data_IF_536005979806
#
_entry.id   IF_536005979806
#
_cell.length_a   1.000
_cell.length_b   1.000
_cell.length_c   1.000
_cell.angle_alpha   90.00
_cell.angle_beta   90.00
_cell.angle_gamma   90.00
#
_symmetry.space_group_name_H-M   'P 1'
#
loop_
_entity.id
_entity.type
_entity.pdbx_description
1 polymer ?
#
# COMPACT_ATOMS: atom_id res chain seq x y z
N UNK A 1 -26.06 3.60 -13.82
CA UNK A 1 -26.12 2.74 -15.26
C UNK A 1 -24.52 2.45 -15.16
N UNK A 2 -23.79 1.54 -16.18
CA UNK A 2 -22.72 0.93 -15.93
C UNK A 2 -21.33 1.90 -16.90
N UNK A 3 -20.59 2.09 -16.35
CA UNK A 3 -19.74 2.26 -17.56
C UNK A 3 -18.12 1.58 -16.99
N UNK A 4 -17.43 2.20 -18.23
CA UNK A 4 -16.23 1.02 -18.46
C UNK A 4 -14.86 2.03 -17.46
N UNK A 5 -14.02 1.51 -16.23
CA UNK A 5 -13.40 1.56 -15.89
C UNK A 5 -12.07 0.94 -16.29
N UNK A 6 -11.59 1.98 -16.62
CA UNK A 6 -9.71 1.43 -17.02
C UNK A 6 -8.94 1.30 -15.60
N UNK A 7 -8.51 -0.29 -15.53
CA UNK A 7 -7.60 -0.34 -14.25
C UNK A 7 -6.27 -0.30 -14.77
N UNK A 8 -5.59 -0.19 -15.75
CA UNK A 8 -4.35 0.15 -15.96
C UNK A 8 -3.61 0.97 -14.87
N UNK A 9 -4.77 2.63 -15.09
CA UNK A 9 -3.81 3.48 -13.83
C UNK A 9 -4.23 2.91 -13.10
N UNK A 10 -4.75 2.07 -11.99
CA UNK A 10 -5.39 1.47 -11.02
C UNK A 10 -3.87 0.63 -10.80
N UNK A 11 -3.46 -0.12 -11.37
CA UNK A 11 -2.14 -0.72 -11.35
C UNK A 11 -1.22 -0.41 -11.47
N UNK A 12 -1.03 0.80 -12.34
CA UNK A 12 -0.01 2.01 -12.50
C UNK A 12 0.37 2.44 -10.92
N UNK A 13 -0.89 3.21 -10.26
CA UNK A 13 -1.06 3.52 -9.44
C UNK A 13 -0.30 2.40 -8.16
N UNK A 14 -0.97 1.23 -7.84
CA UNK A 14 -0.26 0.35 -6.96
C UNK A 14 1.12 0.06 -7.10
N UNK A 15 1.50 -0.32 -8.43
CA UNK A 15 3.59 -0.52 -8.37
C UNK A 15 4.08 1.26 -8.00
N UNK A 16 3.22 2.16 -8.26
CA UNK A 16 3.70 3.37 -8.10
C UNK A 16 3.84 3.45 -6.25
N UNK A 17 3.03 2.88 -5.47
CA UNK A 17 2.81 3.19 -4.20
C UNK A 17 3.70 1.88 -3.44
N UNK A 18 3.85 0.83 -3.87
CA UNK A 18 4.92 0.00 -3.47
C UNK A 18 6.03 0.51 -3.57
N UNK A 19 6.70 1.13 -4.51
CA UNK A 19 7.86 1.61 -4.88
C UNK A 19 8.49 3.04 -3.68
N UNK A 20 7.26 3.28 -2.97
CA UNK A 20 6.92 4.74 -2.48
C UNK A 20 7.20 4.59 -1.13
N UNK A 21 6.25 3.23 -1.21
CA UNK A 21 6.04 2.82 0.55
C UNK A 21 7.59 2.10 0.89
N UNK A 22 7.99 1.46 -0.41
CA UNK A 22 9.43 0.81 0.30
C UNK A 22 10.08 1.64 0.20
N UNK A 23 10.62 2.88 -0.48
CA UNK A 23 11.39 4.01 -0.34
C UNK A 23 11.60 4.91 1.34
N UNK A 24 9.69 4.58 1.74
CA UNK A 24 9.97 5.49 2.85
C UNK A 24 10.30 4.48 4.14
N UNK A 25 10.03 3.21 3.81
CA UNK A 25 10.47 2.09 4.97
C UNK A 25 12.24 2.00 5.10
N UNK A 26 12.59 2.14 3.94
CA UNK A 26 14.38 2.26 3.61
C UNK A 26 14.37 3.74 4.38
N UNK A 27 14.21 4.80 4.16
CA UNK A 27 14.09 5.96 5.06
C UNK A 27 14.17 5.68 6.82
N UNK A 28 13.24 5.21 6.97
CA UNK A 28 12.69 4.86 8.16
C UNK A 28 13.72 3.84 9.01
N UNK A 29 14.25 2.95 7.94
CA UNK A 29 15.18 1.65 8.55
C UNK A 29 16.78 2.64 9.05
N UNK A 30 16.84 3.65 8.45
CA UNK A 30 18.10 4.52 8.96
C UNK A 30 18.03 4.82 9.78
N UNK A 31 17.07 5.24 10.90
CA UNK A 31 16.87 5.73 11.84
C UNK A 31 16.72 4.58 13.03
N UNK A 32 17.71 4.33 13.80
CA UNK A 32 17.28 2.71 14.78
C UNK A 32 16.87 3.61 15.86
N UNK A 33 16.18 5.04 16.20
CA UNK A 33 15.04 5.12 17.00
C UNK A 33 13.70 5.36 16.65
N UNK A 34 13.32 4.43 15.40
CA UNK A 34 12.11 4.70 14.72
C UNK A 34 12.29 3.14 13.87
N UNK A 35 12.98 2.76 13.51
CA UNK A 35 12.99 1.54 12.66
C UNK A 35 14.27 1.00 12.83
N UNK A 36 14.54 -0.45 13.31
CA UNK A 36 15.74 -1.11 12.55
C UNK A 36 15.55 -2.13 11.24
N UNK A 37 15.55 -3.34 11.37
CA UNK A 37 15.36 -4.86 10.61
C UNK A 37 14.06 -4.47 10.44
N UNK A 38 13.33 -4.34 11.09
CA UNK A 38 11.66 -4.06 10.79
C UNK A 38 11.25 -3.28 9.49
N UNK A 39 11.86 -2.45 9.35
CA UNK A 39 11.54 -1.78 8.11
C UNK A 39 12.50 -1.90 6.82
N UNK A 40 13.57 -2.59 7.18
CA UNK A 40 14.09 -3.05 6.41
C UNK A 40 13.69 -3.89 6.00
N UNK A 41 12.98 -5.14 6.45
CA UNK A 41 12.53 -5.94 5.74
C UNK A 41 10.90 -5.89 4.74
N UNK A 42 10.32 -5.25 5.42
CA UNK A 42 9.29 -4.61 5.06
C UNK A 42 9.60 -3.67 3.64
N UNK A 43 10.89 -3.09 3.76
CA UNK A 43 11.04 -2.36 2.38
C UNK A 43 11.38 -3.67 1.64
N UNK A 44 12.06 -4.39 1.55
CA UNK A 44 12.71 -5.64 1.05
C UNK A 44 11.50 -6.49 0.61
N UNK A 45 10.36 -6.46 0.77
CA UNK A 45 8.94 -7.23 0.41
C UNK A 45 7.98 -6.39 -0.48
N UNK A 46 8.48 -4.77 -0.09
CA UNK A 46 7.52 -3.87 -1.28
C UNK A 46 8.20 -3.70 -2.47
N UNK A 47 9.79 -4.26 -2.63
CA UNK A 47 10.35 -4.50 -3.87
C UNK A 47 10.03 -5.26 -4.39
N UNK A 48 9.73 -6.34 -4.11
CA UNK A 48 9.06 -7.34 -4.41
C UNK A 48 7.37 -7.47 -4.71
N UNK A 49 7.07 -6.95 -4.47
CA UNK A 49 5.05 -6.19 -4.68
C UNK A 49 5.39 -5.91 -5.57
N UNK A 50 6.31 -4.51 -5.62
CA UNK A 50 6.78 -3.30 -7.11
C UNK A 50 6.89 -4.87 -8.23
N UNK A 51 7.68 -5.76 -8.19
CA UNK A 51 7.96 -6.20 -9.16
C UNK A 51 6.49 -7.09 -9.45
N UNK A 52 6.16 -7.95 -8.61
CA UNK A 52 4.38 -8.63 -9.19
C UNK A 52 3.79 -7.89 -9.63
N UNK A 53 3.21 -6.42 -9.44
CA UNK A 53 2.56 -5.53 -10.23
C UNK A 53 3.05 -4.87 -11.88
N UNK A 54 3.95 -5.31 -11.80
CA UNK A 54 5.00 -4.23 -13.10
C UNK A 54 5.13 -5.54 -14.02
N UNK A 55 5.62 -7.06 -13.24
CA UNK A 55 4.66 -7.84 -14.42
C UNK A 55 3.57 -8.44 -15.10
N UNK A 56 2.41 -8.19 -13.59
CA UNK A 56 1.22 -8.39 -14.14
C UNK A 56 0.41 -7.30 -15.04
N UNK A 57 1.10 -5.65 -15.00
CA UNK A 57 0.40 -4.66 -16.04
C UNK A 57 1.53 -5.53 -17.05
N UNK A 58 2.77 -5.47 -17.20
CA UNK A 58 3.12 -5.48 -18.93
C UNK A 58 2.39 -6.90 -19.36
N UNK A 59 1.99 -8.11 -18.60
CA UNK A 59 1.07 -8.95 -18.77
C UNK A 59 -0.22 -8.75 -19.64
N UNK A 60 -0.80 -7.81 -19.18
CA UNK A 60 -2.20 -7.22 -19.29
C UNK A 60 -2.49 -5.92 -19.97
N UNK A 61 -0.97 -5.23 -20.16
CA UNK A 61 -0.86 -3.86 -20.84
C UNK A 61 -1.40 -4.50 -22.30
N UNK A 62 -2.28 -4.35 -23.04
CA UNK A 62 -2.18 -4.19 -24.14
C UNK A 62 -3.53 -4.77 -24.66
N UNK A 63 -4.23 -5.30 -23.71
CA UNK A 63 -5.79 -6.17 -23.98
C UNK A 63 -7.09 -5.70 -23.62
N UNK A 64 -8.21 -5.94 -23.61
CA UNK A 64 -9.25 -5.49 -22.65
C UNK A 64 -9.47 -5.78 -21.70
N UNK A 65 -8.67 -6.91 -20.88
CA UNK A 65 -8.94 -7.27 -19.62
C UNK A 65 -8.18 -6.75 -18.49
N UNK A 66 -7.99 -5.20 -18.26
CA UNK A 66 -8.02 -4.49 -17.69
C UNK A 66 -8.98 -3.57 -17.70
N UNK A 67 -9.85 -3.63 -18.58
CA UNK A 67 -11.07 -2.60 -18.72
C UNK A 67 -12.82 -3.66 -18.17
N UNK A 68 -13.40 -2.86 -16.94
CA UNK A 68 -14.23 -3.78 -16.52
C UNK A 68 -15.74 -2.65 -16.31
N UNK A 69 -16.61 -3.55 -16.51
CA UNK A 69 -17.80 -2.51 -16.59
C UNK A 69 -18.32 -2.13 -14.85
N UNK A 70 -17.90 -1.25 -14.24
CA UNK A 70 -18.23 -1.12 -12.86
C UNK A 70 -20.02 -0.20 -12.90
N UNK A 71 -20.57 -0.19 -11.82
CA UNK A 71 -21.70 1.07 -11.23
C UNK A 71 -21.39 2.53 -11.12
N UNK A 72 -21.92 3.33 -11.16
CA UNK A 72 -21.60 5.07 -11.06
C UNK A 72 -21.29 5.21 -9.72
N UNK A 73 -21.93 4.21 -9.04
CA UNK A 73 -21.53 4.08 -7.32
C UNK A 73 -20.22 3.75 -6.90
N UNK A 74 -19.57 2.60 -7.69
CA UNK A 74 -18.26 1.70 -7.40
C UNK A 74 -17.14 2.91 -8.39
N UNK A 75 -17.99 3.28 -9.17
CA UNK A 75 -16.46 3.80 -9.79
C UNK A 75 -16.43 5.23 -8.86
N UNK A 76 -17.68 6.11 -8.67
CA UNK A 76 -17.12 7.21 -7.39
C UNK A 76 -16.60 6.42 -6.43
N UNK A 77 -16.80 5.50 -5.19
CA UNK A 77 -16.27 4.79 -4.81
C UNK A 77 -14.55 4.84 -5.04
N UNK A 78 -14.30 4.34 -5.80
CA UNK A 78 -12.54 3.88 -6.48
C UNK A 78 -11.75 5.17 -6.39
N UNK A 79 -12.35 6.55 -6.90
CA UNK A 79 -11.74 7.80 -6.87
C UNK A 79 -11.80 8.52 -6.11
N UNK A 80 -12.57 8.34 -5.07
CA UNK A 80 -12.34 8.24 -3.32
C UNK A 80 -11.67 7.69 -2.59
N UNK A 81 -11.42 6.84 -2.86
CA UNK A 81 -9.80 5.87 -2.44
C UNK A 81 -8.84 5.86 -3.02
N UNK A 82 -8.76 6.58 -4.17
CA UNK A 82 -7.58 6.56 -5.17
C UNK A 82 -7.22 8.25 -4.77
N UNK A 83 -8.27 8.98 -4.09
CA UNK A 83 -8.02 10.24 -4.20
C UNK A 83 -7.51 10.16 -2.56
N UNK A 84 -7.74 9.57 -1.72
CA UNK A 84 -7.80 9.87 -0.09
C UNK A 84 -6.31 9.34 -0.36
N UNK A 85 -5.85 7.81 -0.65
CA UNK A 85 -4.62 7.55 -0.88
C UNK A 85 -3.76 8.17 0.15
N UNK A 86 -2.80 7.51 0.83
CA UNK A 86 -1.63 7.65 1.94
C UNK A 86 -0.38 8.16 1.25
N UNK A 87 -0.25 7.58 -0.10
CA UNK A 87 0.72 7.23 -0.99
C UNK A 87 0.48 8.90 -1.87
N UNK A 88 -0.08 9.25 -2.03
CA UNK A 88 -0.62 9.98 -3.18
C UNK A 88 -0.08 11.39 -3.17
N UNK A 89 0.77 11.64 -2.05
CA UNK A 89 1.96 12.74 -2.16
C UNK A 89 3.01 12.08 -1.44
N UNK A 90 3.88 11.29 -1.85
CA UNK A 90 4.86 10.25 -1.34
C UNK A 90 5.61 11.05 -0.66
N UNK A 91 6.57 12.26 -1.61
CA UNK A 91 7.10 13.32 -0.99
C UNK A 91 7.08 13.83 0.08
N UNK A 92 6.03 14.35 0.22
CA UNK A 92 5.13 15.13 1.53
C UNK A 92 5.07 13.83 3.05
N UNK A 93 4.92 13.07 2.80
CA UNK A 93 4.81 11.86 3.66
C UNK A 93 6.11 11.25 4.28
N UNK A 94 7.25 11.31 3.45
CA UNK A 94 8.58 11.22 3.72
C UNK A 94 9.48 12.41 4.29
N UNK A 95 8.57 13.59 4.06
CA UNK A 95 9.12 15.28 4.50
C UNK A 95 8.56 14.80 6.13
N UNK A 96 7.31 14.43 6.17
CA UNK A 96 6.56 14.45 7.67
C UNK A 96 6.96 13.22 8.42
N UNK A 97 7.74 12.04 7.81
CA UNK A 97 8.45 10.88 8.57
C UNK A 97 9.81 11.44 9.08
N UNK A 98 10.76 12.17 8.30
CA UNK A 98 12.23 12.89 8.41
C UNK A 98 11.70 14.01 9.78
N UNK A 99 10.59 14.14 10.12
CA UNK A 99 10.36 15.29 10.98
C UNK A 99 10.08 14.93 12.46
N UNK A 100 9.55 13.58 12.43
CA UNK A 100 8.77 12.64 13.49
C UNK A 100 9.91 12.49 14.81
N UNK A 101 8.67 12.94 15.65
CA UNK A 101 9.61 13.02 17.06
C UNK A 101 9.75 11.65 18.02
N UNK A 102 8.61 11.18 17.39
CA UNK A 102 8.29 9.96 18.58
C UNK A 102 7.88 8.61 17.33
N UNK A 103 7.97 7.30 17.80
CA UNK A 103 7.37 6.41 17.31
C UNK A 103 6.18 6.25 17.18
N UNK A 104 5.01 6.88 17.68
CA UNK A 104 3.41 6.54 17.34
C UNK A 104 3.24 7.23 15.66
N UNK A 105 3.95 8.83 15.86
CA UNK A 105 3.59 8.99 14.90
C UNK A 105 4.71 8.18 13.42
N UNK A 106 5.78 7.71 13.34
CA UNK A 106 6.12 6.94 12.60
C UNK A 106 5.12 5.76 12.35
N UNK A 107 4.41 4.86 13.42
CA UNK A 107 3.53 3.87 13.39
C UNK A 107 2.33 4.07 12.50
N UNK A 108 2.01 5.28 12.68
CA UNK A 108 0.39 6.27 12.41
C UNK A 108 0.48 5.99 10.82
N UNK A 109 1.65 6.55 10.08
CA UNK A 109 2.37 6.60 8.56
C UNK A 109 2.07 5.35 8.17
N UNK A 110 2.95 4.61 8.96
CA UNK A 110 2.84 2.61 7.93
C UNK A 110 1.68 2.54 8.24
N UNK A 111 1.10 2.63 9.26
CA UNK A 111 -0.20 1.90 10.06
C UNK A 111 -1.72 2.48 8.02
N UNK A 112 -1.45 3.41 8.30
CA UNK A 112 -2.01 4.09 7.13
C UNK A 112 -1.74 3.42 5.63
N UNK A 113 -0.55 3.86 5.37
CA UNK A 113 -0.44 2.95 4.33
C UNK A 113 -0.39 1.89 3.99
N UNK A 114 -0.36 0.80 4.91
CA UNK A 114 -0.60 -0.37 4.81
C UNK A 114 -2.15 -0.77 5.12
N UNK A 115 -3.08 0.15 5.38
CA UNK A 115 -4.69 -0.27 5.42
C UNK A 115 -4.72 0.17 4.02
N UNK A 116 -4.34 1.01 3.26
CA UNK A 116 -4.72 1.35 1.82
C UNK A 116 -4.22 0.33 0.97
N UNK A 117 -2.94 -0.54 1.37
CA UNK A 117 -2.28 -1.34 0.73
C UNK A 117 -3.34 -2.77 0.05
N UNK A 118 -3.84 -3.09 1.60
CA UNK A 118 -5.11 -4.30 1.74
C UNK A 118 -6.07 -3.57 0.98
N UNK A 119 -6.66 -2.43 1.25
CA UNK A 119 -7.46 -2.31 0.69
C UNK A 119 -7.92 -2.35 -0.95
N UNK A 120 -6.69 -1.85 -1.82
CA UNK A 120 -6.59 -1.82 -2.85
C UNK A 120 -6.47 -2.96 -3.45
N UNK A 121 -5.35 -4.17 -2.83
CA UNK A 121 -5.33 -5.28 -2.92
C UNK A 121 -6.73 -5.95 -3.34
N UNK A 122 -7.67 -5.78 -2.47
CA UNK A 122 -9.05 -6.13 -1.88
C UNK A 122 -10.10 -5.65 -2.91
N UNK A 123 -10.08 -4.52 -3.47
CA UNK A 123 -10.59 -4.22 -4.65
C UNK A 123 -9.92 -4.81 -6.12
N UNK A 124 -8.77 -4.80 -6.53
CA UNK A 124 -7.63 -5.15 -7.30
C UNK A 124 -8.72 -6.83 -7.45
N UNK A 125 -8.55 -7.55 -7.03
CA UNK A 125 -9.52 -8.77 -6.79
C UNK A 125 -10.57 -9.38 -7.19
N UNK A 126 -11.78 -7.93 -6.42
CA UNK A 126 -12.96 -7.87 -6.60
C UNK A 126 -13.01 -7.43 -8.14
N UNK A 127 -12.56 -6.26 -8.71
CA UNK A 127 -12.58 -6.25 -10.15
C UNK A 127 -12.08 -6.75 -11.12
N UNK A 128 -11.30 -7.56 -10.59
CA UNK A 128 -10.55 -8.37 -11.77
C UNK A 128 -10.69 -9.95 -11.21
N UNK A 129 -11.90 -10.44 -11.31
CA UNK A 129 -11.58 -12.01 -10.63
C UNK A 129 -11.24 -12.98 -11.78
N UNK A 130 -11.25 -12.69 -13.09
CA UNK A 130 -10.29 -13.40 -13.99
C UNK A 130 -8.88 -13.20 -14.40
N UNK A 131 -8.72 -12.91 -13.56
CA UNK A 131 -6.92 -12.23 -13.35
C UNK A 131 -6.14 -13.52 -12.84
N UNK A 132 -6.66 -13.75 -11.71
CA UNK A 132 -6.66 -14.95 -10.74
C UNK A 132 -5.03 -15.32 -10.77
N UNK A 133 -4.18 -14.45 -10.36
CA UNK A 133 -2.85 -15.20 -10.34
C UNK A 133 -2.89 -15.05 -8.96
N UNK A 134 -2.59 -16.17 -8.15
CA UNK A 134 -2.34 -17.07 -7.23
C UNK A 134 -1.17 -15.44 -6.39
N UNK A 135 -0.77 -14.89 -6.51
CA UNK A 135 0.20 -13.63 -6.88
C UNK A 135 -0.70 -12.42 -6.34
N UNK A 136 -1.63 -12.02 -6.28
CA UNK A 136 -2.16 -11.53 -5.46
C UNK A 136 -3.10 -12.39 -4.27
N UNK A 137 -3.16 -13.01 -4.16
CA UNK A 137 -3.52 -13.68 -3.15
C UNK A 137 -2.41 -13.91 -1.89
N UNK A 138 -1.21 -14.00 -2.05
CA UNK A 138 -0.03 -14.01 -1.90
C UNK A 138 0.58 -12.75 -1.47
N UNK A 139 0.01 -11.15 -1.92
CA UNK A 139 0.67 -10.14 -1.58
C UNK A 139 -0.86 -9.64 -0.49
N UNK A 140 -2.02 -9.82 -0.85
CA UNK A 140 -3.14 -9.71 0.26
C UNK A 140 -2.61 -10.33 1.39
N UNK A 141 -2.00 -11.31 1.52
CA UNK A 141 -1.77 -12.23 2.92
C UNK A 141 -0.65 -11.25 3.55
N UNK A 142 0.20 -10.96 2.68
CA UNK A 142 1.44 -10.42 3.48
C UNK A 142 1.16 -8.88 3.34
N UNK A 143 0.84 -8.08 2.84
CA UNK A 143 0.12 -6.65 3.39
C UNK A 143 -0.56 -6.91 4.78
N UNK A 144 -1.74 -7.66 4.99
CA UNK A 144 -2.35 -8.18 5.77
C UNK A 144 -1.58 -8.57 7.23
N UNK A 145 -0.60 -8.83 7.09
CA UNK A 145 0.36 -8.97 7.87
C UNK A 145 1.62 -8.13 8.34
N UNK A 146 1.88 -7.50 7.30
CA UNK A 146 2.75 -6.01 7.66
C UNK A 146 1.80 -5.26 8.69
N UNK A 147 0.48 -5.23 8.23
CA UNK A 147 -0.56 -3.99 8.58
C UNK A 147 -0.50 -4.23 10.15
N UNK A 148 -0.73 -5.87 10.65
CA UNK A 148 -1.03 -6.40 11.88
C UNK A 148 0.42 -5.94 12.47
N UNK A 149 1.50 -5.80 11.84
CA UNK A 149 3.00 -5.62 12.82
C UNK A 149 3.08 -4.80 13.18
N UNK A 150 2.78 -3.29 12.05
CA UNK A 150 2.71 -2.53 12.24
C UNK A 150 1.62 -2.01 13.58
N UNK A 151 0.33 -2.41 13.38
CA UNK A 151 -0.34 -2.03 14.50
C UNK A 151 -0.26 -2.56 15.39
N UNK A 152 0.79 -4.25 15.80
CA UNK A 152 1.42 -4.28 16.99
C UNK A 152 2.52 -3.27 17.84
N UNK A 153 3.10 -2.70 16.74
CA UNK A 153 4.73 -1.66 17.18
C UNK A 153 4.33 -0.41 17.11
N UNK A 154 3.26 -0.14 16.76
CA UNK A 154 2.31 1.36 17.33
C UNK A 154 2.01 1.02 18.79
N UNK A 155 0.86 0.10 18.89
CA UNK A 155 0.39 -0.48 20.47
C UNK A 155 1.47 -0.04 21.68
N UNK A 156 2.85 -1.19 21.18
CA UNK A 156 3.69 -1.10 22.04
C UNK A 156 4.65 0.26 22.03
N UNK A 157 4.51 1.07 21.52
CA UNK A 157 4.89 2.21 21.38
C UNK A 157 3.81 3.13 22.11
N UNK A 158 2.69 3.64 22.08
CA UNK A 158 1.84 4.16 22.86
C UNK A 158 1.72 3.32 24.44
N UNK A 159 1.74 2.26 24.71
CA UNK A 159 2.07 1.57 26.19
C UNK A 159 3.25 2.52 26.90
N UNK A 160 4.65 2.27 25.84
CA UNK A 160 5.26 2.77 26.81
C UNK A 160 5.48 4.61 27.27
N UNK A 161 4.79 5.49 26.67
CA UNK A 161 4.53 6.45 26.57
C UNK A 161 3.50 6.59 27.80
N UNK A 162 2.37 5.78 27.82
CA UNK A 162 1.66 5.94 29.29
C UNK A 162 2.19 5.81 30.41
N UNK A 163 3.24 4.75 30.17
CA UNK A 163 3.91 4.00 31.50
C UNK A 163 5.08 4.98 32.12
N UNK A 164 5.20 6.28 31.60
CA UNK A 164 5.75 7.49 31.97
C UNK A 164 4.75 8.39 32.83
#
# INVERSE_FOLDING_TARGET
>A
MSKQFNGTDFFRMMAANEKAVGALYRQLAEDAKFGGKFFEKLASDEDRHFTIYTELLKKFAGGSDLTVEVSEEQEQYLIILIENNALKDPDKLREKAAKATNKDEIYDMAERAEIDSVLFVEELITLYPQLQPEDFRIVLKEEKKHLAQVMSHRMESQLKTLRL
#
